data_IF_229535482761
#
_entry.id   IF_229535482761
#
_cell.length_a   1.000
_cell.length_b   1.000
_cell.length_c   1.000
_cell.angle_alpha   90.00
_cell.angle_beta   90.00
_cell.angle_gamma   90.00
#
_symmetry.space_group_name_H-M   'P 1'
#
loop_
_entity.id
_entity.type
_entity.pdbx_description
1 polymer ?
#
# COMPACT_ATOMS: atom_id res chain seq x y z
N UNK A 1 22.62 34.93 2.98
CA UNK A 1 21.02 35.31 2.25
C UNK A 1 20.34 35.12 3.25
N UNK A 2 19.76 36.66 3.56
CA UNK A 2 19.09 36.97 4.36
C UNK A 2 16.99 36.42 3.65
N UNK A 3 16.09 36.09 4.66
CA UNK A 3 15.22 35.63 4.66
C UNK A 3 14.33 35.56 3.04
N UNK A 4 13.84 34.61 2.89
CA UNK A 4 12.49 34.44 2.06
C UNK A 4 12.86 34.16 0.36
N UNK A 5 13.90 33.59 -0.21
CA UNK A 5 13.80 33.35 -1.55
C UNK A 5 12.73 31.84 -1.50
N UNK A 6 11.24 31.99 -1.96
CA UNK A 6 10.75 30.80 -2.42
C UNK A 6 11.08 30.92 -3.85
N UNK A 7 11.73 29.11 -4.18
CA UNK A 7 12.51 28.92 -5.10
C UNK A 7 11.25 28.35 -6.19
N UNK A 8 10.63 28.88 -7.35
CA UNK A 8 9.40 28.33 -7.81
C UNK A 8 10.55 27.85 -9.38
N UNK A 9 10.19 26.46 -9.25
CA UNK A 9 10.65 25.74 -9.82
C UNK A 9 10.09 25.89 -11.62
N UNK A 10 10.01 26.76 -12.53
CA UNK A 10 9.44 26.58 -13.83
C UNK A 10 9.63 25.11 -14.78
N UNK A 11 9.17 24.41 -14.71
CA UNK A 11 9.24 23.17 -15.96
C UNK A 11 8.55 24.08 -16.97
N UNK A 12 9.13 24.29 -17.93
CA UNK A 12 8.52 24.74 -19.14
C UNK A 12 7.19 23.75 -19.79
N UNK A 13 6.05 23.76 -19.70
CA UNK A 13 4.95 22.94 -20.49
C UNK A 13 5.26 23.17 -21.24
N UNK A 14 6.10 22.82 -22.56
CA UNK A 14 5.89 22.71 -23.85
C UNK A 14 4.80 21.33 -24.01
N UNK A 15 4.09 21.69 -25.17
CA UNK A 15 3.04 20.56 -25.73
C UNK A 15 3.65 19.35 -25.91
N UNK A 16 3.41 18.80 -25.50
CA UNK A 16 3.67 16.91 -25.83
C UNK A 16 3.07 16.48 -27.35
N UNK A 17 4.25 16.28 -28.49
CA UNK A 17 3.79 15.62 -29.58
C UNK A 17 2.76 14.56 -29.08
N UNK A 18 2.09 14.71 -29.84
CA UNK A 18 0.83 13.30 -30.39
C UNK A 18 1.90 12.15 -30.36
N UNK A 19 1.45 11.20 -29.39
CA UNK A 19 2.11 10.10 -29.65
C UNK A 19 2.11 9.65 -31.32
N UNK A 20 2.86 9.28 -32.14
CA UNK A 20 2.48 8.83 -33.29
C UNK A 20 1.68 7.48 -33.27
N UNK A 21 0.25 7.56 -34.62
CA UNK A 21 -0.43 7.16 -34.89
C UNK A 21 0.57 5.61 -34.90
N UNK A 22 -0.53 4.31 -34.18
CA UNK A 22 -0.20 2.92 -34.52
C UNK A 22 -0.30 2.47 -35.73
N UNK A 23 0.89 2.47 -36.90
CA UNK A 23 0.42 1.45 -37.75
C UNK A 23 0.67 0.27 -37.55
N UNK A 24 -0.73 -0.12 -37.77
CA UNK A 24 -0.96 -1.68 -37.86
C UNK A 24 0.23 -2.39 -39.12
N UNK A 25 0.78 -3.38 -38.55
CA UNK A 25 1.57 -3.85 -39.17
C UNK A 25 0.80 -4.79 -40.17
N UNK A 26 0.79 -4.84 -41.19
CA UNK A 26 0.24 -5.14 -42.31
C UNK A 26 1.42 -6.68 -42.28
N UNK A 27 0.52 -8.15 -41.83
CA UNK A 27 0.68 -9.25 -42.96
C UNK A 27 2.28 -9.74 -43.55
N UNK A 28 2.47 -10.24 -41.96
CA UNK A 28 3.49 -11.15 -42.49
C UNK A 28 3.37 -12.56 -42.10
N UNK A 29 2.62 -13.38 -42.49
CA UNK A 29 2.11 -14.46 -42.12
C UNK A 29 3.82 -15.46 -41.77
N UNK A 30 3.69 -16.66 -41.06
CA UNK A 30 4.97 -17.13 -40.68
C UNK A 30 5.67 -16.70 -39.54
N UNK A 31 5.17 -16.65 -38.11
CA UNK A 31 5.98 -16.89 -36.95
C UNK A 31 5.30 -17.40 -35.88
N UNK A 32 4.00 -18.39 -36.04
CA UNK A 32 3.08 -18.41 -35.27
C UNK A 32 3.26 -19.31 -33.66
N UNK A 33 4.42 -19.99 -33.53
CA UNK A 33 4.89 -20.54 -32.42
C UNK A 33 6.37 -19.82 -31.32
N UNK A 34 6.10 -18.84 -31.40
CA UNK A 34 7.47 -18.31 -30.21
C UNK A 34 6.76 -17.46 -29.63
N UNK A 35 5.32 -16.97 -29.72
CA UNK A 35 4.87 -15.92 -28.36
C UNK A 35 3.95 -16.31 -27.20
N UNK A 36 3.44 -17.28 -27.24
CA UNK A 36 2.42 -18.74 -26.47
C UNK A 36 3.02 -18.70 -25.26
N UNK A 37 4.52 -18.86 -24.95
CA UNK A 37 5.41 -19.07 -23.39
C UNK A 37 5.68 -17.93 -22.69
N UNK A 38 5.31 -16.83 -23.23
CA UNK A 38 5.62 -15.46 -22.69
C UNK A 38 4.51 -14.89 -21.70
N UNK A 39 3.31 -14.92 -21.26
CA UNK A 39 2.54 -14.97 -20.14
C UNK A 39 2.38 -15.42 -19.12
N UNK A 40 3.91 -15.50 -18.71
CA UNK A 40 3.59 -16.19 -17.45
C UNK A 40 2.70 -15.08 -16.31
N UNK A 41 1.46 -14.93 -16.41
CA UNK A 41 0.67 -14.21 -15.59
C UNK A 41 1.58 -13.94 -14.61
N UNK A 42 2.11 -12.60 -14.19
CA UNK A 42 2.51 -11.87 -13.29
C UNK A 42 1.10 -11.60 -12.00
N UNK A 43 1.06 -12.75 -11.22
CA UNK A 43 0.44 -12.22 -9.74
C UNK A 43 0.64 -10.81 -9.47
N UNK A 44 -0.19 -10.31 -9.97
CA UNK A 44 0.04 -8.86 -9.04
C UNK A 44 -0.31 -8.43 -7.58
N UNK A 45 0.68 -8.08 -6.49
CA UNK A 45 0.66 -8.30 -5.41
C UNK A 45 -0.81 -6.93 -5.05
N UNK A 46 -1.44 -7.60 -3.71
CA UNK A 46 -2.81 -6.87 -3.26
C UNK A 46 -2.08 -5.41 -2.52
N UNK A 47 -3.11 -4.19 -2.94
CA UNK A 47 -2.32 -3.37 -2.64
C UNK A 47 -3.37 -2.87 -1.25
N UNK A 48 -3.01 -1.32 -0.95
CA UNK A 48 -3.91 -0.89 -0.15
C UNK A 48 -5.10 0.28 -0.42
N UNK A 49 -6.27 0.90 0.14
CA UNK A 49 -6.95 1.35 -0.50
C UNK A 49 -6.55 2.64 0.24
N UNK A 50 -6.42 3.69 -0.16
CA UNK A 50 -5.78 4.74 0.28
C UNK A 50 -7.68 5.63 0.63
N UNK A 51 -7.60 6.23 1.66
CA UNK A 51 -9.05 6.98 2.28
C UNK A 51 -8.32 7.97 2.88
N UNK A 52 -7.97 8.82 2.04
CA UNK A 52 -7.70 10.48 2.38
C UNK A 52 -5.79 10.31 3.00
N UNK A 53 -5.16 10.85 2.72
CA UNK A 53 -3.57 11.74 3.36
C UNK A 53 -3.40 10.07 3.87
N UNK A 54 -3.81 8.99 3.77
CA UNK A 54 -3.46 7.37 4.50
C UNK A 54 -2.69 6.80 3.58
N UNK A 55 -1.91 7.42 2.42
CA UNK A 55 -0.47 6.92 1.31
C UNK A 55 0.42 6.62 1.84
N UNK A 56 1.14 7.55 3.01
CA UNK A 56 2.11 7.74 3.82
C UNK A 56 2.36 5.81 4.62
N UNK A 57 0.60 5.99 5.46
CA UNK A 57 0.73 4.91 6.21
C UNK A 57 0.33 3.39 5.45
N UNK A 58 0.18 3.73 3.92
CA UNK A 58 -0.07 2.52 2.79
C UNK A 58 1.41 2.05 2.80
N UNK A 59 2.25 2.85 1.74
CA UNK A 59 3.66 3.04 1.78
C UNK A 59 4.13 2.32 2.61
N UNK A 60 4.37 2.86 3.75
CA UNK A 60 4.91 2.03 4.66
C UNK A 60 5.16 1.07 5.43
N UNK A 61 3.45 0.15 5.77
CA UNK A 61 3.11 -1.14 5.38
C UNK A 61 3.43 -1.87 4.51
N UNK A 62 3.52 -1.38 3.41
CA UNK A 62 4.12 -2.16 2.20
C UNK A 62 5.37 -2.70 1.78
N UNK A 63 5.96 -1.37 2.44
CA UNK A 63 7.52 -1.29 2.58
C UNK A 63 8.28 -2.70 3.99
N UNK A 64 6.79 -2.31 4.67
CA UNK A 64 7.30 -3.74 6.14
C UNK A 64 7.05 -4.83 5.64
N UNK A 65 5.84 -5.36 4.87
CA UNK A 65 5.63 -6.43 4.72
C UNK A 65 6.95 -7.35 3.00
N UNK A 66 7.58 -6.41 2.69
CA UNK A 66 8.71 -6.59 2.31
C UNK A 66 9.46 -7.57 2.92
N UNK A 67 9.47 -7.32 4.40
CA UNK A 67 10.58 -8.26 5.19
C UNK A 67 9.63 -9.09 5.51
N UNK A 68 10.57 -10.36 4.88
CA UNK A 68 9.72 -12.15 5.55
C UNK A 68 10.35 -11.98 6.64
N UNK A 69 11.27 -11.86 7.23
CA UNK A 69 11.51 -12.12 9.04
C UNK A 69 10.33 -11.57 9.83
N UNK A 70 10.36 -10.36 9.72
CA UNK A 70 9.13 -9.36 10.15
C UNK A 70 7.24 -10.52 10.11
N UNK A 71 7.24 -10.84 8.58
CA UNK A 71 6.16 -11.29 8.84
C UNK A 71 5.98 -12.74 9.39
N UNK A 72 7.30 -13.44 9.66
CA UNK A 72 7.45 -14.55 10.17
C UNK A 72 7.34 -14.61 11.55
N UNK A 73 8.01 -13.51 12.17
CA UNK A 73 7.28 -12.75 13.37
C UNK A 73 5.78 -12.29 13.88
N UNK A 74 5.56 -11.61 13.13
CA UNK A 74 4.25 -11.50 13.42
C UNK A 74 3.26 -12.83 13.12
N UNK A 75 3.33 -13.46 12.50
CA UNK A 75 2.98 -14.92 11.93
C UNK A 75 2.78 -15.75 13.60
N UNK A 76 3.78 -15.57 14.73
CA UNK A 76 4.31 -16.10 15.84
C UNK A 76 3.57 -15.38 16.82
N UNK A 77 2.95 -14.08 16.44
CA UNK A 77 2.67 -13.43 17.61
C UNK A 77 1.16 -13.49 18.08
N UNK A 78 0.92 -14.17 19.49
CA UNK A 78 -0.71 -14.38 20.00
C UNK A 78 -1.19 -13.27 20.45
N UNK A 79 -2.56 -12.78 20.27
CA UNK A 79 -2.94 -11.48 20.08
C UNK A 79 -4.39 -11.43 19.78
N UNK A 80 -5.40 -10.92 20.19
CA UNK A 80 -6.55 -11.03 19.18
C UNK A 80 -6.96 -8.99 19.59
N UNK A 81 -7.70 -8.72 18.15
CA UNK A 81 -7.97 -7.66 18.00
C UNK A 81 -8.75 -7.20 19.07
N UNK A 82 -9.81 -7.78 19.80
CA UNK A 82 -11.01 -7.51 20.53
C UNK A 82 -10.01 -6.66 21.99
N UNK A 83 -9.08 -8.09 22.17
CA UNK A 83 -8.09 -7.67 23.58
C UNK A 83 -7.35 -6.21 23.61
N UNK A 84 -6.58 -6.30 22.78
CA UNK A 84 -5.92 -5.18 22.45
C UNK A 84 -6.68 -3.65 22.12
N UNK A 85 -8.01 -3.90 21.93
CA UNK A 85 -8.72 -2.60 21.59
C UNK A 85 -9.36 -1.93 22.60
N UNK A 86 -9.65 -2.45 23.36
CA UNK A 86 -10.18 -2.54 24.95
C UNK A 86 -8.95 -1.65 25.66
N UNK A 87 -7.72 -2.45 26.06
CA UNK A 87 -6.57 -1.97 26.65
C UNK A 87 -5.93 -0.61 25.54
N UNK A 88 -6.25 -0.14 24.24
CA UNK A 88 -5.74 1.16 23.85
C UNK A 88 -6.56 2.26 24.29
N UNK A 89 -8.09 2.26 24.87
CA UNK A 89 -8.86 3.01 24.78
C UNK A 89 -8.34 2.89 26.83
N UNK A 90 -7.81 1.93 27.43
CA UNK A 90 -6.84 2.44 28.72
C UNK A 90 -5.68 2.98 28.65
N UNK A 91 -4.85 3.54 27.41
CA UNK A 91 -3.49 3.77 27.70
C UNK A 91 -2.58 3.03 26.90
N UNK A 92 -2.42 1.81 27.83
CA UNK A 92 -1.53 0.83 28.17
C UNK A 92 -1.25 -0.32 26.80
N UNK A 93 -1.94 -0.45 25.56
CA UNK A 93 -2.27 -1.24 24.66
C UNK A 93 -1.96 -0.49 23.40
N UNK A 94 -0.87 0.23 23.19
CA UNK A 94 -0.78 1.04 21.73
C UNK A 94 -0.38 0.09 21.09
N UNK A 95 1.11 -0.23 21.29
CA UNK A 95 1.63 -1.06 20.71
C UNK A 95 1.46 -2.74 20.38
N UNK A 96 0.68 -3.30 21.39
CA UNK A 96 -0.08 -4.81 21.04
C UNK A 96 -0.73 -4.83 20.18
N UNK A 97 -1.64 -3.56 19.92
CA UNK A 97 -3.04 -3.12 19.27
C UNK A 97 -2.06 -3.10 17.83
N UNK A 98 -1.05 -2.33 17.48
CA UNK A 98 -0.24 -2.24 16.45
C UNK A 98 0.31 -3.30 15.81
N UNK A 99 0.36 -3.92 17.17
CA UNK A 99 1.17 -5.15 16.48
C UNK A 99 0.24 -5.86 15.66
N UNK A 100 -1.11 -6.28 16.61
CA UNK A 100 -2.20 -6.67 15.81
C UNK A 100 -2.36 -6.74 14.46
N UNK A 101 -2.75 -5.50 14.42
CA UNK A 101 -3.48 -5.24 13.43
C UNK A 101 -2.84 -5.12 12.05
N UNK A 102 -1.34 -4.94 12.24
CA UNK A 102 -0.29 -4.77 10.90
C UNK A 102 -0.25 -6.89 10.75
N UNK A 103 -0.15 -7.69 11.65
CA UNK A 103 -0.35 -8.87 11.73
C UNK A 103 -1.74 -9.43 10.63
N UNK A 104 -2.68 -8.68 11.04
CA UNK A 104 -4.59 -9.29 10.54
C UNK A 104 -4.68 -8.65 9.22
N UNK A 105 -3.93 -7.48 9.33
CA UNK A 105 -3.86 -6.81 7.63
C UNK A 105 -3.10 -7.42 6.79
N UNK A 106 -2.04 -8.00 6.68
CA UNK A 106 -0.95 -8.90 6.29
C UNK A 106 -1.63 -9.67 6.30
N UNK A 107 -2.30 -10.90 7.07
CA UNK A 107 -3.50 -12.19 6.79
C UNK A 107 -4.80 -11.08 5.46
N UNK A 108 -4.83 -10.95 6.01
CA UNK A 108 -6.11 -10.24 4.21
C UNK A 108 -5.37 -9.92 3.38
N UNK A 109 -3.98 -9.15 3.51
CA UNK A 109 -3.47 -8.93 2.04
C UNK A 109 -3.40 -10.39 1.09
N UNK A 110 -2.81 -11.37 1.98
CA UNK A 110 -3.04 -12.54 1.17
C UNK A 110 -3.79 -14.11 0.85
N UNK A 111 -5.03 -13.19 1.86
CA UNK A 111 -6.31 -13.74 0.95
C UNK A 111 -6.72 -14.12 0.17
N UNK A 112 -6.94 -15.23 -0.69
CA UNK A 112 -7.60 -15.24 -1.99
C UNK A 112 -8.46 -14.17 -2.40
N UNK A 113 -9.63 -13.89 -1.30
CA UNK A 113 -10.62 -12.68 -1.55
C UNK A 113 -10.05 -11.51 -2.17
N UNK A 114 -8.39 -10.91 -1.50
CA UNK A 114 -8.28 -9.85 -1.41
C UNK A 114 -7.60 -9.77 -3.24
N UNK A 115 -7.01 -11.01 -3.58
CA UNK A 115 -6.80 -10.76 -4.87
C UNK A 115 -7.12 -10.97 -5.74
N UNK A 116 -8.24 -11.26 -5.63
CA UNK A 116 -9.66 -11.40 -6.89
C UNK A 116 -10.02 -9.63 -6.34
N UNK A 117 -10.20 -8.55 -5.35
CA UNK A 117 -10.46 -7.52 -5.54
C UNK A 117 -9.14 -6.28 -5.79
N UNK A 118 -7.77 -6.61 -5.89
CA UNK A 118 -6.69 -6.15 -6.30
C UNK A 118 -5.98 -4.68 -5.07
N UNK A 119 -6.94 -5.25 -3.99
CA UNK A 119 -7.05 -4.28 -2.97
C UNK A 119 -7.92 -4.61 -0.95
N UNK A 120 -6.96 -4.24 -0.69
CA UNK A 120 -7.73 -4.30 0.91
C UNK A 120 -8.23 -2.75 1.71
N UNK A 121 -8.90 -2.93 2.26
CA UNK A 121 -9.43 -1.19 2.78
C UNK A 121 -8.58 -1.45 4.29
N UNK A 122 -7.90 -0.73 4.99
CA UNK A 122 -7.21 -0.66 6.22
C UNK A 122 -8.20 -0.27 7.25
N UNK A 123 -9.14 -0.67 7.57
CA UNK A 123 -10.11 0.60 8.57
C UNK A 123 -9.58 0.27 9.90
N UNK A 124 -9.30 -0.90 10.38
CA UNK A 124 -8.80 -1.51 11.42
C UNK A 124 -7.81 -0.49 11.83
N UNK A 125 -6.42 -0.93 10.93
CA UNK A 125 -5.18 0.00 11.29
C UNK A 125 -5.22 1.39 11.20
N UNK A 126 -6.01 1.89 10.56
CA UNK A 126 -6.22 3.69 10.92
C UNK A 126 -6.52 4.05 11.92
N UNK A 127 -7.42 2.86 12.67
CA UNK A 127 -8.15 3.46 13.76
C UNK A 127 -7.37 3.01 15.07
N UNK A 128 -6.51 2.12 14.79
CA UNK A 128 -5.50 1.67 15.76
C UNK A 128 -4.44 2.72 15.74
N UNK A 129 -3.90 3.19 14.74
CA UNK A 129 -2.60 4.13 14.63
C UNK A 129 -3.77 5.55 15.08
N UNK A 130 -5.03 6.03 14.94
CA UNK A 130 -5.59 7.18 15.57
C UNK A 130 -4.97 7.09 16.69
N UNK A 131 -5.76 5.78 17.52
CA UNK A 131 -5.44 5.91 18.82
C UNK A 131 -4.35 5.21 19.81
N UNK A 132 -3.74 5.03 19.22
CA UNK A 132 -2.04 4.72 19.82
C UNK A 132 -1.00 5.95 19.38
N UNK A 133 -1.77 6.85 18.45
CA UNK A 133 0.11 7.80 17.72
C UNK A 133 -0.99 9.08 17.85
N UNK A 134 -0.96 9.82 18.78
CA UNK A 134 -1.68 11.31 18.80
C UNK A 134 -1.75 12.17 17.90
N UNK A 135 -0.28 12.27 17.40
CA UNK A 135 0.46 12.95 16.22
C UNK A 135 0.36 12.37 14.80
N UNK A 136 -0.29 11.22 14.45
CA UNK A 136 -0.39 10.92 13.43
C UNK A 136 -2.12 10.65 13.27
N UNK A 137 -3.06 10.81 14.00
CA UNK A 137 -3.96 11.21 13.84
C UNK A 137 -4.51 12.73 12.98
N UNK A 138 -3.68 14.00 13.63
CA UNK A 138 -3.75 15.07 12.91
C UNK A 138 -3.36 14.97 11.64
N UNK A 139 -2.66 14.08 11.37
CA UNK A 139 -2.28 13.83 10.04
C UNK A 139 -3.19 13.47 9.30
N UNK A 140 -4.29 12.66 9.43
CA UNK A 140 -5.30 12.20 8.43
C UNK A 140 -6.45 13.03 8.78
N UNK A 141 -6.34 14.01 9.50
CA UNK A 141 -7.83 14.80 9.38
C UNK A 141 -7.06 15.97 9.46
N UNK A 142 -6.86 16.53 8.20
CA UNK A 142 -6.56 18.49 8.27
C UNK A 142 -7.39 19.24 8.69
#
# INVERSE_FOLDING_TARGET
>A
MQDGTLMMMIGSGGAVPCPPSAKRPTENAEDDEMEAEASKTIEMPVGLKNLGNTCYMNATLQCLKAIPELREALSKYSGSLPDVTSAVASGDGGSKAVTVAVRDLYRMMDDERAKSHGSVVPLVMIQVIHFSVVEVATLLYP
#
